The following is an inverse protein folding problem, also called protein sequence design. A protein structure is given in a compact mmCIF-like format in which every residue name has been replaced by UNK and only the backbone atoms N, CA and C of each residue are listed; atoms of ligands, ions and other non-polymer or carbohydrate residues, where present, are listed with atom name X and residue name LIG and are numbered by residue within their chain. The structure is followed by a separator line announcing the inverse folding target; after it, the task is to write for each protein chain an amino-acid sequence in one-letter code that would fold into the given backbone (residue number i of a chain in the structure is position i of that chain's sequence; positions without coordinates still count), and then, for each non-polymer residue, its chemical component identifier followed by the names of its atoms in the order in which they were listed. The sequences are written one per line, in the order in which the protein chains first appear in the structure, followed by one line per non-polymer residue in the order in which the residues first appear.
data_IF_114690456092
#
_entry.id   IF_114690456092
#
_cell.length_a   1.000
_cell.length_b   1.000
_cell.length_c   1.000
_cell.angle_alpha   90.00
_cell.angle_beta   90.00
_cell.angle_gamma   90.00
#
_symmetry.space_group_name_H-M   'P 1'
#
loop_
_entity.id
_entity.type
_entity.pdbx_description
1 polymer ?
#
# COMPACT_ATOMS: atom_id res chain seq x y z
N UNK A 1 18.12 4.53 -59.89
CA UNK A 1 18.54 5.54 -61.22
C UNK A 1 17.99 6.18 -61.92
N UNK A 2 17.85 7.53 -61.48
CA UNK A 2 17.36 8.76 -62.66
C UNK A 2 17.50 10.07 -61.84
N UNK A 3 18.77 10.97 -61.97
CA UNK A 3 18.34 12.57 -62.18
C UNK A 3 17.18 13.06 -62.61
N UNK A 4 17.10 14.37 -62.23
CA UNK A 4 17.24 15.63 -62.75
C UNK A 4 15.69 16.67 -62.17
N UNK A 5 15.61 17.95 -62.49
CA UNK A 5 16.47 18.87 -62.11
C UNK A 5 15.67 20.43 -61.62
N UNK A 6 16.66 21.13 -61.20
CA UNK A 6 16.42 22.61 -61.08
C UNK A 6 14.59 23.09 -60.80
N UNK A 7 14.23 23.99 -59.52
CA UNK A 7 13.32 24.97 -59.92
C UNK A 7 13.57 26.24 -58.81
N UNK A 8 14.22 26.62 -58.82
CA UNK A 8 14.73 27.89 -57.97
C UNK A 8 13.56 29.03 -58.07
N UNK A 9 13.05 29.51 -56.84
CA UNK A 9 12.34 30.50 -56.12
C UNK A 9 12.93 31.38 -55.28
N UNK A 10 13.60 32.68 -56.09
CA UNK A 10 14.43 33.41 -55.19
C UNK A 10 13.19 34.45 -54.91
N UNK A 11 12.93 34.90 -53.68
CA UNK A 11 11.86 35.96 -52.94
C UNK A 11 12.84 36.67 -51.67
N UNK A 12 13.43 37.82 -51.86
CA UNK A 12 13.88 39.00 -50.94
C UNK A 12 13.72 39.04 -49.89
N UNK A 13 15.01 39.21 -49.10
CA UNK A 13 15.72 40.22 -47.85
C UNK A 13 14.59 40.85 -47.72
N UNK A 14 14.14 40.59 -46.05
CA UNK A 14 13.91 41.92 -45.46
C UNK A 14 14.58 41.84 -44.05
N UNK A 15 16.03 42.46 -43.47
CA UNK A 15 16.62 43.20 -42.24
C UNK A 15 15.56 43.00 -41.40
N UNK A 16 15.46 41.78 -40.24
CA UNK A 16 15.12 42.37 -38.57
C UNK A 16 16.56 42.46 -38.47
N UNK A 17 16.84 43.31 -38.10
CA UNK A 17 18.00 43.94 -37.11
C UNK A 17 17.60 43.58 -35.45
N UNK A 18 19.21 42.88 -35.33
CA UNK A 18 19.49 42.75 -34.00
C UNK A 18 19.10 43.75 -32.76
N UNK A 19 18.22 43.66 -32.03
CA UNK A 19 18.25 44.41 -30.45
C UNK A 19 17.94 43.45 -29.62
N UNK A 20 19.24 43.29 -28.70
CA UNK A 20 19.89 42.86 -27.37
C UNK A 20 19.32 43.63 -26.28
N UNK A 21 18.12 43.50 -25.46
CA UNK A 21 18.26 43.95 -24.71
C UNK A 21 19.19 43.92 -23.29
N UNK A 22 19.40 45.43 -23.21
CA UNK A 22 20.18 45.19 -22.05
C UNK A 22 20.34 44.29 -20.83
N UNK A 23 21.20 44.00 -20.31
CA UNK A 23 22.28 43.44 -19.24
C UNK A 23 21.77 44.85 -17.88
N UNK A 24 20.90 44.94 -17.51
CA UNK A 24 20.92 45.62 -16.44
C UNK A 24 21.42 44.84 -15.14
N UNK A 25 22.65 45.39 -15.09
CA UNK A 25 23.27 44.85 -13.53
C UNK A 25 22.29 44.99 -12.39
N UNK A 26 21.79 43.83 -12.01
CA UNK A 26 20.97 43.65 -10.78
C UNK A 26 22.33 43.64 -9.49
N UNK A 27 22.01 44.47 -8.59
CA UNK A 27 23.20 44.42 -7.58
C UNK A 27 22.61 43.07 -6.50
N UNK A 28 23.69 42.65 -6.12
CA UNK A 28 23.89 41.50 -5.58
C UNK A 28 23.05 41.78 -4.11
N UNK A 29 21.63 41.63 -3.92
CA UNK A 29 21.36 41.83 -2.66
C UNK A 29 21.14 40.79 -1.92
N UNK A 30 21.88 39.73 -1.27
CA UNK A 30 22.32 38.96 -0.22
C UNK A 30 21.30 38.81 0.26
N UNK A 31 20.35 37.57 0.33
CA UNK A 31 18.79 37.49 1.46
C UNK A 31 19.70 37.59 2.60
N UNK A 32 19.33 38.63 3.78
CA UNK A 32 20.16 38.83 5.32
C UNK A 32 19.15 36.57 5.69
N UNK A 33 19.77 36.51 5.82
CA UNK A 33 18.67 34.89 6.50
C UNK A 33 18.80 35.13 7.83
N UNK A 34 18.11 36.17 8.70
CA UNK A 34 17.69 35.98 9.87
C UNK A 34 16.78 35.02 9.95
N UNK A 35 16.61 33.67 9.87
CA UNK A 35 16.40 32.74 10.62
C UNK A 35 17.07 31.55 11.10
N UNK A 36 17.37 32.39 12.47
CA UNK A 36 17.65 31.04 13.61
C UNK A 36 16.51 30.55 14.02
N UNK A 37 16.56 28.90 13.22
CA UNK A 37 15.61 28.26 13.57
C UNK A 37 15.92 27.41 15.06
N UNK A 38 15.42 26.89 15.40
CA UNK A 38 15.57 26.30 16.86
C UNK A 38 16.78 25.45 16.86
N UNK A 39 17.33 26.11 17.75
CA UNK A 39 19.05 25.25 17.57
C UNK A 39 19.12 24.31 18.38
N UNK A 40 17.70 23.22 18.51
CA UNK A 40 17.80 22.27 19.86
C UNK A 40 18.78 21.57 19.85
N UNK A 41 19.52 21.76 20.74
CA UNK A 41 21.19 20.76 21.22
C UNK A 41 20.63 19.23 20.73
N UNK A 42 21.86 18.42 20.27
CA UNK A 42 21.64 17.13 19.56
C UNK A 42 21.16 16.34 20.84
N UNK A 43 21.54 16.24 21.92
CA UNK A 43 21.39 16.27 23.06
C UNK A 43 20.31 15.36 23.34
N UNK A 44 19.16 16.71 23.48
CA UNK A 44 17.76 16.30 24.02
C UNK A 44 17.15 15.48 22.96
N UNK A 45 17.48 15.00 21.76
CA UNK A 45 16.93 14.46 20.79
C UNK A 45 17.35 12.73 21.03
N UNK A 46 17.76 12.15 21.77
CA UNK A 46 18.48 10.86 22.59
C UNK A 46 16.68 10.55 23.24
N UNK A 47 16.12 10.21 22.39
CA UNK A 47 15.12 8.97 22.47
C UNK A 47 13.55 9.62 21.90
N UNK A 48 13.97 10.33 20.41
CA UNK A 48 13.23 10.78 20.29
C UNK A 48 12.95 10.20 18.51
N UNK A 49 11.31 9.59 18.16
CA UNK A 49 11.14 9.12 17.46
C UNK A 49 11.18 9.62 15.90
N UNK A 50 12.03 9.05 15.08
CA UNK A 50 11.84 8.98 13.57
C UNK A 50 10.45 9.18 12.65
N UNK A 51 9.33 8.86 13.63
CA UNK A 51 8.19 8.50 13.05
C UNK A 51 7.23 9.32 13.74
N UNK A 52 6.32 9.83 12.03
CA UNK A 52 5.46 10.65 12.54
C UNK A 52 3.82 9.71 11.86
N UNK A 53 2.99 10.39 12.45
CA UNK A 53 1.51 9.77 12.68
C UNK A 53 0.82 11.44 11.90
N UNK A 54 0.30 10.90 10.76
CA UNK A 54 -0.46 11.92 10.20
C UNK A 54 -2.01 11.29 9.92
N UNK A 55 -2.98 11.84 11.05
CA UNK A 55 -4.21 12.03 10.86
C UNK A 55 -4.91 12.89 9.98
N UNK A 56 -6.03 12.51 9.77
CA UNK A 56 -7.23 13.28 8.52
C UNK A 56 -6.54 13.20 6.94
N UNK A 57 -6.15 12.13 6.80
CA UNK A 57 -5.41 12.36 5.26
C UNK A 57 -6.29 12.41 4.26
N UNK A 58 -6.59 13.16 3.37
CA UNK A 58 -7.67 13.64 2.06
C UNK A 58 -7.74 12.25 1.27
N UNK A 59 -9.05 11.34 0.52
CA UNK A 59 -8.74 10.67 -0.17
C UNK A 59 -8.20 11.35 -1.70
N UNK A 60 -7.17 9.77 -2.25
CA UNK A 60 -6.07 9.75 -3.22
C UNK A 60 -4.62 10.50 -3.01
N UNK A 61 -4.91 11.40 -1.14
CA UNK A 61 -3.52 11.19 -0.88
C UNK A 61 -2.64 10.04 -0.03
N UNK A 62 -2.19 9.36 -1.09
CA UNK A 62 -1.76 8.12 -0.66
C UNK A 62 -0.42 7.56 -0.56
N UNK A 63 0.13 6.40 -0.85
CA UNK A 63 1.89 6.72 -0.80
C UNK A 63 2.90 7.15 -1.32
N UNK A 64 2.35 7.23 -2.64
CA UNK A 64 3.25 7.62 -3.97
C UNK A 64 3.40 9.46 -3.29
N UNK A 65 1.48 9.81 -3.62
CA UNK A 65 1.47 11.74 -3.10
C UNK A 65 2.39 11.83 -1.80
N UNK A 66 2.01 10.92 -0.41
CA UNK A 66 3.11 11.15 0.61
C UNK A 66 4.46 11.34 0.49
N UNK A 67 4.78 10.54 -0.37
CA UNK A 67 6.22 10.52 -0.26
C UNK A 67 6.85 11.73 -0.99
N UNK A 68 6.07 11.76 -1.89
CA UNK A 68 6.54 12.96 -2.71
C UNK A 68 6.19 14.41 -2.21
N UNK A 69 5.51 14.41 -1.27
CA UNK A 69 5.10 15.80 -0.24
C UNK A 69 6.18 15.78 0.52
N UNK A 70 6.44 14.85 1.62
CA UNK A 70 7.21 14.85 2.69
C UNK A 70 8.49 14.65 2.39
N UNK A 71 9.33 14.61 0.86
CA UNK A 71 10.48 14.63 0.47
C UNK A 71 11.14 15.78 0.93
N UNK A 72 10.24 17.03 0.68
CA UNK A 72 10.67 18.45 1.07
C UNK A 72 11.42 18.73 2.40
N UNK A 73 10.86 17.99 3.28
CA UNK A 73 11.47 17.92 4.60
C UNK A 73 12.76 17.15 4.68
N UNK A 74 12.73 15.92 4.22
CA UNK A 74 14.07 15.16 4.55
C UNK A 74 13.48 13.66 3.85
N UNK A 75 14.46 12.86 3.73
CA UNK A 75 14.73 11.66 2.99
C UNK A 75 13.58 10.79 4.11
N UNK A 76 12.47 10.26 3.34
CA UNK A 76 11.71 9.49 3.65
C UNK A 76 12.22 7.85 3.72
N UNK A 77 12.55 7.43 4.66
CA UNK A 77 12.89 6.02 4.60
C UNK A 77 11.61 5.05 4.18
N UNK A 78 10.64 4.94 5.22
CA UNK A 78 9.40 4.06 5.67
C UNK A 78 8.28 4.90 5.32
N UNK A 79 7.41 4.35 4.61
CA UNK A 79 5.77 4.67 4.29
C UNK A 79 4.94 3.62 4.28
N UNK A 80 4.16 3.89 5.09
CA UNK A 80 2.89 3.11 5.20
C UNK A 80 1.61 4.09 5.42
N UNK A 81 0.53 3.79 4.46
CA UNK A 81 -0.59 4.47 4.63
C UNK A 81 -1.50 3.21 5.48
N UNK A 82 -2.37 3.05 6.27
CA UNK A 82 -3.35 2.39 6.83
C UNK A 82 -4.77 2.17 6.32
N UNK A 83 -4.65 0.86 5.88
CA UNK A 83 -6.12 0.05 5.04
C UNK A 83 -6.58 -0.37 5.49
N UNK A 84 -8.29 -0.78 5.74
CA UNK A 84 -9.03 -1.54 5.56
C UNK A 84 -8.42 -2.94 5.04
N UNK A 85 -8.39 -4.07 6.38
CA UNK A 85 -7.52 -5.40 5.46
C UNK A 85 -9.20 -5.75 4.68
N UNK A 86 -10.02 -5.62 5.14
CA UNK A 86 -11.26 -6.23 3.85
C UNK A 86 -11.42 -5.50 2.84
N UNK A 87 -11.79 -4.25 2.82
CA UNK A 87 -12.12 -3.42 1.95
C UNK A 87 -11.27 -3.19 0.84
N UNK A 88 -9.22 -2.89 1.28
CA UNK A 88 -8.77 -2.46 0.89
C UNK A 88 -8.91 -0.48 0.79
N UNK A 89 -9.85 0.27 1.40
CA UNK A 89 -10.02 1.30 1.61
C UNK A 89 -9.01 2.08 2.34
N UNK A 90 -8.50 3.34 2.17
CA UNK A 90 -7.40 3.98 2.96
C UNK A 90 -8.59 4.34 4.20
N UNK A 91 -7.38 4.20 5.56
CA UNK A 91 -8.35 4.90 7.08
C UNK A 91 -8.04 6.28 7.14
N UNK A 92 -8.07 7.26 6.10
CA UNK A 92 -7.23 8.22 6.43
C UNK A 92 -6.16 8.76 7.70
N UNK A 93 -5.17 8.01 7.77
CA UNK A 93 -3.64 7.90 8.28
C UNK A 93 -2.98 7.29 7.95
N UNK A 94 -1.55 7.38 7.70
CA UNK A 94 -0.37 7.12 7.48
C UNK A 94 0.58 7.17 8.71
N UNK A 95 1.59 6.41 8.98
CA UNK A 95 3.14 6.53 9.20
C UNK A 95 4.00 6.71 8.29
N UNK A 96 4.95 7.89 8.93
CA UNK A 96 6.00 7.86 7.98
C UNK A 96 7.58 8.06 8.56
N UNK A 97 8.45 7.11 8.24
CA UNK A 97 9.56 7.62 8.63
C UNK A 97 10.68 7.65 8.05
N UNK A 98 10.97 9.52 8.84
CA UNK A 98 12.41 10.05 7.86
C UNK A 98 13.73 8.81 8.46
N UNK A 99 14.49 9.63 7.76
CA UNK A 99 16.41 9.21 8.08
C UNK A 99 17.03 10.04 9.69
N UNK A 100 16.38 11.02 9.64
CA UNK A 100 17.38 12.10 11.13
C UNK A 100 15.36 12.30 11.52
N UNK A 101 15.36 12.01 13.17
CA UNK A 101 14.34 12.18 14.14
C UNK A 101 14.49 13.88 14.23
N UNK A 102 15.61 14.64 13.79
CA UNK A 102 15.03 16.12 13.87
C UNK A 102 13.98 16.61 12.83
N UNK A 103 14.40 16.15 11.48
CA UNK A 103 13.26 16.29 10.45
C UNK A 103 11.77 15.77 10.89
N UNK A 104 11.53 14.30 11.47
CA UNK A 104 10.43 14.04 12.12
C UNK A 104 9.83 15.51 13.48
N UNK A 105 10.88 15.59 13.91
CA UNK A 105 10.00 17.04 14.64
C UNK A 105 9.37 18.40 14.28
N UNK A 106 10.67 18.30 13.04
CA UNK A 106 9.92 19.85 12.33
C UNK A 106 9.11 19.89 11.09
N UNK A 107 8.81 18.27 10.76
CA UNK A 107 8.14 18.20 10.21
C UNK A 107 6.57 17.79 10.28
N UNK A 108 6.48 17.58 11.38
CA UNK A 108 5.28 17.65 12.59
C UNK A 108 4.70 18.74 12.95
N UNK A 109 5.73 19.78 13.73
CA UNK A 109 5.24 21.01 13.98
C UNK A 109 4.44 21.84 12.62
N UNK A 110 5.51 22.24 11.86
CA UNK A 110 5.39 22.35 10.53
C UNK A 110 4.15 22.27 9.83
N UNK A 111 3.98 21.07 9.86
CA UNK A 111 2.58 20.18 9.10
C UNK A 111 1.08 20.20 10.04
N UNK A 112 0.86 20.14 11.60
CA UNK A 112 0.31 19.99 12.49
C UNK A 112 -1.03 21.21 12.19
N UNK A 113 -2.01 20.93 12.04
CA UNK A 113 -3.24 21.80 11.73
C UNK A 113 -3.22 21.97 10.28
N UNK A 114 -2.36 21.86 9.22
CA UNK A 114 -2.20 22.15 7.74
C UNK A 114 -3.51 22.06 7.16
N UNK A 115 -4.04 22.94 6.53
CA UNK A 115 -5.33 22.33 5.81
C UNK A 115 -4.80 22.42 4.59
N UNK A 116 -5.23 20.80 4.10
CA UNK A 116 -4.88 20.28 2.96
C UNK A 116 -6.40 19.66 2.43
N UNK A 117 -6.80 20.29 1.06
CA UNK A 117 -7.77 20.47 0.60
C UNK A 117 -9.01 20.72 1.45
N UNK A 118 -9.90 20.38 1.73
CA UNK A 118 -11.14 20.17 3.01
C UNK A 118 -10.74 19.53 4.41
N UNK A 119 -10.22 19.37 4.57
CA UNK A 119 -9.63 19.11 5.58
C UNK A 119 -8.12 19.49 6.40
N UNK A 120 -7.96 19.59 7.83
CA UNK A 120 -6.93 20.10 8.35
C UNK A 120 -6.20 18.33 8.92
N UNK A 121 -4.68 18.44 8.49
CA UNK A 121 -4.06 17.47 8.76
C UNK A 121 -3.78 17.05 10.66
N UNK A 122 -3.83 16.31 10.65
CA UNK A 122 -3.20 16.16 12.26
C UNK A 122 -1.97 15.49 12.41
N UNK A 123 -1.10 15.95 12.59
CA UNK A 123 0.51 15.31 12.67
C UNK A 123 1.36 15.82 13.72
N UNK A 124 1.51 14.38 14.64
CA UNK A 124 1.75 13.87 15.96
C UNK A 124 3.41 13.42 15.70
N UNK A 125 4.66 13.43 16.19
CA UNK A 125 5.43 12.45 16.47
C UNK A 125 5.20 11.09 17.21
N UNK A 126 5.15 10.02 16.95
CA UNK A 126 5.10 8.94 17.81
C UNK A 126 5.67 8.52 18.53
N UNK A 127 5.87 8.01 20.17
CA UNK A 127 6.85 7.71 20.76
C UNK A 127 6.96 6.26 20.09
N UNK A 128 9.08 5.94 20.06
CA UNK A 128 9.36 4.39 20.06
C UNK A 128 8.09 2.98 20.36
N UNK A 129 8.23 3.60 21.80
CA UNK A 129 7.73 2.54 22.20
C UNK A 129 6.33 2.43 22.41
N UNK A 130 5.62 3.32 21.76
CA UNK A 130 3.80 2.84 20.97
C UNK A 130 3.81 2.37 19.01
N UNK A 131 4.90 2.09 18.91
CA UNK A 131 5.31 1.56 17.25
C UNK A 131 5.58 0.54 17.61
N UNK A 132 4.43 -0.46 17.23
CA UNK A 132 4.30 -1.71 16.95
C UNK A 132 5.50 -2.36 16.25
N UNK A 133 6.02 -3.51 16.61
CA UNK A 133 6.71 -4.31 15.91
C UNK A 133 6.93 -4.60 14.56
N UNK A 134 5.82 -4.36 13.68
CA UNK A 134 5.15 -5.53 12.63
C UNK A 134 4.70 -3.99 11.73
N UNK A 135 4.84 -2.39 12.07
CA UNK A 135 3.87 -1.50 11.64
C UNK A 135 4.55 -1.28 10.31
N UNK A 136 5.52 -1.56 10.19
CA UNK A 136 6.49 -1.15 8.44
C UNK A 136 6.45 -2.40 7.84
N UNK A 137 5.44 -3.56 7.95
CA UNK A 137 5.67 -4.74 7.52
C UNK A 137 5.08 -4.47 5.43
N UNK A 138 6.12 -4.69 5.12
CA UNK A 138 5.85 -4.49 3.69
C UNK A 138 5.20 -3.02 3.38
N UNK A 139 5.81 -1.88 3.65
CA UNK A 139 6.16 -0.78 3.54
C UNK A 139 6.71 -0.52 1.99
N UNK A 140 6.73 0.85 1.76
CA UNK A 140 6.97 1.03 0.47
C UNK A 140 6.95 0.27 -0.86
N UNK A 141 5.65 -0.38 -1.11
CA UNK A 141 5.41 -1.36 -1.61
C UNK A 141 3.64 -0.24 -2.27
N UNK A 142 3.21 -0.96 -3.85
CA UNK A 142 2.22 0.09 -4.34
C UNK A 142 0.65 -0.76 -3.84
N UNK A 143 0.06 -0.71 -3.11
CA UNK A 143 -0.84 -1.34 -2.58
C UNK A 143 -1.96 -2.11 -3.73
N UNK A 144 -2.03 -3.35 -3.40
CA UNK A 144 -2.74 -3.81 -4.48
C UNK A 144 -4.00 -4.25 -4.16
N UNK A 145 -5.17 -4.32 -4.74
CA UNK A 145 -6.78 -4.65 -3.82
C UNK A 145 -6.75 -6.63 -4.29
N UNK A 146 -6.66 -7.49 -3.37
CA UNK A 146 -6.73 -8.73 -3.25
C UNK A 146 -8.33 -9.22 -3.31
N UNK A 147 -8.24 -9.79 -4.63
CA UNK A 147 -9.83 -9.99 -5.01
C UNK A 147 -9.91 -11.70 -4.21
N UNK A 148 -10.05 -11.15 -2.98
CA UNK A 148 -10.70 -12.43 -1.75
C UNK A 148 -11.67 -13.51 -2.33
N UNK A 149 -12.92 -12.96 -2.60
CA UNK A 149 -14.04 -13.64 -3.23
C UNK A 149 -13.58 -14.28 -4.81
N UNK A 150 -12.82 -14.06 -5.55
CA UNK A 150 -12.51 -14.90 -6.49
C UNK A 150 -11.61 -16.08 -6.30
N UNK A 151 -10.56 -15.29 -5.22
CA UNK A 151 -9.28 -16.70 -4.82
C UNK A 151 -9.83 -17.36 -3.75
N UNK A 152 -11.42 -17.45 -3.26
CA UNK A 152 -12.20 -18.37 -2.12
C UNK A 152 -12.78 -19.09 -2.98
N UNK A 153 -13.63 -18.52 -4.30
CA UNK A 153 -14.02 -19.10 -5.31
C UNK A 153 -13.13 -20.19 -5.94
N UNK A 154 -12.24 -19.78 -6.52
CA UNK A 154 -11.13 -20.73 -7.19
C UNK A 154 -10.49 -21.89 -6.53
N UNK A 155 -10.36 -21.26 -5.13
CA UNK A 155 -9.84 -22.54 -3.98
C UNK A 155 -11.22 -23.70 -3.75
N UNK A 156 -12.20 -23.14 -3.45
CA UNK A 156 -13.24 -24.14 -3.39
C UNK A 156 -13.36 -24.90 -4.46
N UNK A 157 -13.50 -24.23 -5.79
CA UNK A 157 -13.77 -24.74 -7.39
C UNK A 157 -12.31 -25.73 -7.52
N UNK A 158 -10.67 -25.76 -6.94
CA UNK A 158 -10.12 -26.49 -7.05
C UNK A 158 -10.77 -27.91 -6.98
N UNK A 159 -10.55 -28.66 -8.31
CA UNK A 159 -10.66 -30.43 -8.90
C UNK A 159 -9.62 -30.59 -7.70
N UNK A 160 -9.88 -31.67 -7.21
CA UNK A 160 -9.19 -32.27 -6.26
C UNK A 160 -8.32 -33.99 -7.09
N UNK A 161 -7.23 -34.27 -6.28
CA UNK A 161 -6.91 -34.90 -7.18
C UNK A 161 -7.31 -36.49 -6.82
N UNK A 162 -7.24 -37.53 -7.07
CA UNK A 162 -7.44 -38.82 -7.24
C UNK A 162 -6.99 -39.21 -5.75
N UNK A 163 -6.13 -39.03 -5.34
CA UNK A 163 -5.11 -39.48 -4.09
C UNK A 163 -6.05 -38.89 -2.97
N UNK A 164 -6.22 -37.35 -3.03
CA UNK A 164 -6.88 -36.30 -1.99
C UNK A 164 -8.37 -37.15 -1.96
N UNK A 165 -9.06 -37.50 -3.07
CA UNK A 165 -10.13 -37.85 -2.61
C UNK A 165 -10.16 -39.46 -2.30
N UNK A 166 -9.65 -40.15 -2.31
CA UNK A 166 -9.53 -41.63 -1.73
C UNK A 166 -9.03 -41.34 -0.01
N UNK A 167 -7.94 -40.59 0.26
CA UNK A 167 -8.08 -40.01 1.76
C UNK A 167 -9.42 -39.91 2.36
N UNK A 168 -9.77 -38.74 1.46
CA UNK A 168 -11.54 -38.22 1.67
C UNK A 168 -12.11 -39.36 2.06
N UNK A 169 -12.19 -39.93 1.23
CA UNK A 169 -13.24 -41.48 1.23
C UNK A 169 -13.15 -42.29 2.69
N UNK A 170 -11.57 -42.46 2.51
CA UNK A 170 -11.11 -43.36 3.49
C UNK A 170 -11.55 -42.78 4.52
N UNK A 171 -10.91 -41.16 4.99
CA UNK A 171 -11.80 -40.76 6.54
C UNK A 171 -12.82 -40.89 6.70
N UNK A 172 -13.96 -40.64 5.57
CA UNK A 172 -15.57 -40.77 5.80
C UNK A 172 -16.20 -42.22 6.37
N UNK A 173 -15.72 -42.78 5.79
CA UNK A 173 -16.15 -44.22 6.02
C UNK A 173 -15.55 -44.77 7.59
N UNK A 174 -14.79 -44.26 8.10
CA UNK A 174 -13.65 -44.46 9.54
C UNK A 174 -14.95 -43.74 10.40
N UNK A 175 -15.23 -42.73 9.79
CA UNK A 175 -16.44 -41.41 10.89
C UNK A 175 -17.91 -42.64 10.53
N UNK A 176 -18.11 -43.28 9.28
CA UNK A 176 -19.23 -44.07 9.64
C UNK A 176 -19.27 -45.15 10.20
N UNK A 177 -18.17 -45.56 10.24
CA UNK A 177 -17.96 -46.92 11.46
C UNK A 177 -17.97 -46.32 13.03
N UNK A 178 -17.40 -45.42 13.15
CA UNK A 178 -17.25 -44.80 14.74
C UNK A 178 -18.54 -44.16 14.73
N UNK A 179 -19.07 -43.82 14.12
CA UNK A 179 -21.20 -43.59 14.04
C UNK A 179 -21.58 -44.43 14.50
N UNK A 180 -21.72 -45.70 13.65
CA UNK A 180 -22.61 -46.98 13.57
C UNK A 180 -22.10 -47.56 15.02
N UNK A 181 -20.96 -47.45 15.82
CA UNK A 181 -20.57 -48.13 16.68
C UNK A 181 -21.29 -47.50 17.92
N UNK A 182 -21.23 -45.89 17.95
CA UNK A 182 -21.58 -44.87 18.97
C UNK A 182 -23.35 -45.35 19.23
N UNK A 183 -23.87 -45.01 17.84
CA UNK A 183 -25.48 -45.32 18.22
C UNK A 183 -25.64 -46.32 18.48
N UNK A 184 -24.89 -47.93 17.98
CA UNK A 184 -25.50 -49.26 18.94
C UNK A 184 -25.28 -49.39 20.43
N UNK A 185 -24.05 -48.45 20.64
CA UNK A 185 -23.67 -48.20 22.44
C UNK A 185 -24.39 -47.78 22.83
N UNK A 186 -25.12 -46.57 22.55
CA UNK A 186 -26.17 -45.81 22.89
C UNK A 186 -27.27 -46.66 23.24
N UNK A 187 -27.99 -48.13 22.81
CA UNK A 187 -28.57 -48.77 22.24
C UNK A 187 -30.26 -48.24 21.74
N UNK A 188 -29.70 -47.51 20.70
CA UNK A 188 -30.48 -46.74 19.46
C UNK A 188 -30.43 -48.39 18.60
N UNK A 189 -31.76 -48.97 18.25
CA UNK A 189 -31.98 -49.98 17.12
C UNK A 189 -32.21 -49.07 15.87
N UNK A 190 -30.80 -48.34 15.23
CA UNK A 190 -30.99 -47.79 14.02
C UNK A 190 -29.76 -48.55 13.08
N UNK A 191 -29.78 -48.83 12.42
CA UNK A 191 -29.44 -49.82 10.98
C UNK A 191 -29.74 -48.89 9.75
N UNK A 192 -28.60 -47.99 9.30
CA UNK A 192 -28.33 -47.88 7.88
C UNK A 192 -27.16 -48.20 6.95
N UNK A 193 -27.37 -48.35 5.96
CA UNK A 193 -26.74 -48.52 5.21
C UNK A 193 -25.28 -47.55 5.23
N UNK A 194 -24.05 -48.30 4.79
CA UNK A 194 -22.97 -47.88 4.94
C UNK A 194 -22.63 -47.06 4.20
N UNK A 195 -21.97 -45.87 4.53
CA UNK A 195 -21.67 -44.61 3.29
C UNK A 195 -20.87 -45.60 2.17
N UNK A 196 -20.08 -46.28 2.08
CA UNK A 196 -19.14 -47.20 1.33
C UNK A 196 -20.34 -47.57 0.40
N UNK A 197 -21.42 -48.47 0.76
CA UNK A 197 -21.90 -48.95 -0.18
C UNK A 197 -23.23 -47.52 -1.19
N UNK A 198 -23.25 -46.17 -0.61
CA UNK A 198 -24.16 -44.99 -0.89
C UNK A 198 -22.81 -44.43 -1.93
N UNK A 199 -21.65 -44.45 -2.22
CA UNK A 199 -20.82 -43.94 -2.76
C UNK A 199 -20.63 -43.75 -4.57
N UNK A 200 -20.84 -43.23 -5.02
CA UNK A 200 -20.97 -42.79 -6.64
C UNK A 200 -19.34 -42.91 -6.92
N UNK A 201 -19.23 -43.84 -7.88
CA UNK A 201 -17.96 -44.10 -8.38
C UNK A 201 -17.07 -43.30 -8.64
N UNK A 202 -17.55 -41.99 -9.28
CA UNK A 202 -17.28 -40.76 -9.67
C UNK A 202 -17.00 -39.77 -8.88
N UNK A 203 -16.24 -39.21 -8.14
CA UNK A 203 -16.51 -37.69 -6.95
C UNK A 203 -17.28 -37.01 -7.74
N UNK A 204 -18.42 -36.71 -7.08
CA UNK A 204 -19.28 -35.24 -7.81
C UNK A 204 -18.25 -33.71 -7.30
N UNK A 205 -18.61 -33.25 -7.98
CA UNK A 205 -17.94 -31.65 -7.44
C UNK A 205 -18.70 -30.69 -8.08
N UNK A 206 -19.24 -29.73 -7.10
CA UNK A 206 -20.31 -28.29 -6.90
C UNK A 206 -19.02 -27.40 -7.47
N UNK A 207 -19.78 -26.61 -8.68
CA UNK A 207 -18.59 -25.44 -8.72
C UNK A 207 -19.22 -24.46 -7.95
N UNK A 208 -18.88 -23.76 -7.13
CA UNK A 208 -19.52 -22.06 -6.73
C UNK A 208 -19.48 -21.10 -7.88
N UNK A 209 -20.99 -20.33 -8.37
CA UNK A 209 -20.37 -19.54 -9.10
C UNK A 209 -20.19 -18.11 -8.61
#
# INVERSE_FOLDING_TARGET
MKLTDTGHKTVSTMDRKAHAPDVVSRQDTEPENTGRGPETSSSDLEGVSRVIYIGQLPHGFYEEQLKGFFDQFGLVTRLRVSRNNKTGKAKHYAFVEFQSPEVAVIAAEAMDNYMMFKQKLRVNIVKAADLHPQLFKGANKKFRAIPRQKLSRDQHNRERTAEEDERRVKKAVAKDKQRQQRIKAAGIDYEYEPLQALMPATPTHTKFK
#
